data_IF_695507697230
#
_entry.id   IF_695507697230
#
_cell.length_a   1.000
_cell.length_b   1.000
_cell.length_c   1.000
_cell.angle_alpha   90.00
_cell.angle_beta   90.00
_cell.angle_gamma   90.00
#
_symmetry.space_group_name_H-M   'P 1'
#
loop_
_entity.id
_entity.type
_entity.pdbx_description
1 polymer ?
#
# COMPACT_ATOMS: atom_id res chain seq x y z
N UNK A 1 -57.37 17.72 -31.56
CA UNK A 1 -57.53 17.33 -30.20
C UNK A 1 -58.04 16.95 -29.30
N UNK A 2 -58.85 16.00 -29.49
CA UNK A 2 -58.97 14.59 -28.93
C UNK A 2 -57.95 13.99 -28.40
N UNK A 3 -56.24 13.83 -29.12
CA UNK A 3 -55.08 13.36 -28.82
C UNK A 3 -54.42 13.70 -27.69
N UNK A 4 -54.41 15.25 -27.87
CA UNK A 4 -53.65 15.96 -26.88
C UNK A 4 -53.98 16.75 -25.94
N UNK A 5 -55.23 16.03 -25.59
CA UNK A 5 -56.06 16.39 -24.20
C UNK A 5 -55.67 14.62 -23.48
N UNK A 6 -55.84 13.71 -24.19
CA UNK A 6 -55.54 12.54 -23.67
C UNK A 6 -54.34 12.13 -23.13
N UNK A 7 -53.23 13.24 -23.65
CA UNK A 7 -51.58 13.19 -23.66
C UNK A 7 -51.44 14.20 -22.04
N UNK A 8 -52.13 14.87 -22.15
CA UNK A 8 -52.23 15.79 -20.73
C UNK A 8 -52.87 15.46 -19.86
N UNK A 9 -54.06 14.72 -19.58
CA UNK A 9 -54.64 13.82 -18.76
C UNK A 9 -53.78 12.95 -18.22
N UNK A 10 -52.79 11.95 -19.04
CA UNK A 10 -52.09 11.19 -19.03
C UNK A 10 -50.85 11.48 -18.37
N UNK A 11 -50.30 12.86 -18.50
CA UNK A 11 -49.17 13.59 -17.87
C UNK A 11 -49.47 14.05 -16.72
N UNK A 12 -51.10 14.18 -16.43
CA UNK A 12 -51.37 14.44 -14.77
C UNK A 12 -51.85 13.42 -14.22
N UNK A 13 -52.35 12.41 -14.53
CA UNK A 13 -52.01 11.33 -14.04
C UNK A 13 -50.81 10.79 -13.43
N UNK A 14 -49.66 10.56 -14.57
CA UNK A 14 -48.40 10.16 -14.37
C UNK A 14 -48.04 10.96 -12.89
N UNK A 15 -48.19 12.51 -13.04
CA UNK A 15 -48.10 13.59 -12.01
C UNK A 15 -48.42 12.87 -10.77
N UNK A 16 -49.28 12.20 -10.74
CA UNK A 16 -50.05 12.34 -9.09
C UNK A 16 -49.41 10.94 -8.40
N UNK A 17 -48.23 10.33 -9.41
CA UNK A 17 -47.51 8.84 -8.74
C UNK A 17 -46.46 9.73 -8.37
N UNK A 18 -45.96 10.77 -8.04
CA UNK A 18 -45.01 11.16 -7.58
C UNK A 18 -45.11 11.95 -6.35
N UNK A 19 -46.26 10.91 -5.70
CA UNK A 19 -46.43 11.36 -3.99
C UNK A 19 -45.28 10.90 -3.16
N UNK A 20 -44.36 12.10 -2.77
CA UNK A 20 -42.91 11.72 -2.07
C UNK A 20 -43.34 10.68 -1.39
N UNK A 21 -42.57 9.65 -1.07
CA UNK A 21 -42.46 9.14 -0.09
C UNK A 21 -41.82 9.37 0.85
N UNK A 22 -42.87 9.41 2.11
CA UNK A 22 -42.30 9.98 3.31
C UNK A 22 -41.02 9.12 3.72
N UNK A 23 -39.70 9.66 3.88
CA UNK A 23 -38.42 9.44 4.27
C UNK A 23 -38.09 8.72 5.87
N UNK A 24 -38.68 7.74 6.08
CA UNK A 24 -38.33 7.24 7.55
C UNK A 24 -36.39 7.21 7.72
N UNK A 25 -36.11 7.13 8.81
CA UNK A 25 -34.51 6.84 9.38
C UNK A 25 -34.29 7.11 10.78
N UNK A 26 -32.72 7.20 10.78
CA UNK A 26 -32.37 7.15 12.06
C UNK A 26 -30.97 8.54 11.70
N UNK A 27 -30.97 9.51 12.53
CA UNK A 27 -29.67 10.48 12.55
C UNK A 27 -29.74 10.59 14.00
N UNK A 28 -28.31 10.91 13.97
CA UNK A 28 -27.79 11.59 15.29
C UNK A 28 -25.71 11.79 15.00
N UNK A 29 -25.45 11.93 16.37
CA UNK A 29 -24.02 12.59 16.00
C UNK A 29 -23.65 11.53 16.91
N UNK A 30 -22.22 10.80 16.76
CA UNK A 30 -21.39 10.22 17.22
C UNK A 30 -19.90 10.71 18.11
N UNK A 31 -19.98 10.75 19.57
CA UNK A 31 -18.73 11.52 19.78
C UNK A 31 -18.71 10.22 20.79
N UNK A 32 -17.05 10.79 21.23
CA UNK A 32 -15.83 9.95 22.53
C UNK A 32 -16.82 9.95 23.70
N UNK A 33 -16.58 8.98 24.02
CA UNK A 33 -17.18 8.87 25.55
C UNK A 33 -16.49 10.19 26.85
N UNK A 34 -14.65 10.02 26.82
CA UNK A 34 -13.84 10.59 27.20
C UNK A 34 -13.72 12.08 27.19
N UNK A 35 -13.51 12.42 25.86
CA UNK A 35 -13.10 13.60 25.43
C UNK A 35 -14.44 14.29 25.22
N UNK A 36 -15.40 14.19 24.91
CA UNK A 36 -16.85 14.43 23.78
C UNK A 36 -16.64 14.84 22.40
N UNK A 37 -15.61 14.53 22.13
CA UNK A 37 -14.92 15.37 20.62
C UNK A 37 -15.52 13.85 19.95
N UNK A 38 -16.39 14.36 18.49
CA UNK A 38 -17.08 14.14 17.60
C UNK A 38 -15.74 13.02 16.74
N UNK A 39 -16.53 12.32 16.43
CA UNK A 39 -16.24 10.99 15.57
C UNK A 39 -16.83 10.97 14.18
N UNK A 40 -16.12 11.43 12.99
CA UNK A 40 -15.79 11.11 11.73
C UNK A 40 -15.36 10.05 11.41
N UNK A 41 -16.05 9.40 10.19
CA UNK A 41 -15.97 7.73 9.80
C UNK A 41 -16.20 6.60 10.55
N UNK A 42 -17.14 6.93 11.88
CA UNK A 42 -17.82 5.79 12.52
C UNK A 42 -18.41 5.16 11.80
N UNK A 43 -18.49 4.00 11.08
CA UNK A 43 -19.48 2.51 10.78
C UNK A 43 -20.89 2.61 11.44
N UNK A 44 -21.62 3.22 10.67
CA UNK A 44 -23.32 2.49 11.60
C UNK A 44 -24.02 1.43 10.43
N UNK A 45 -24.43 0.22 10.84
CA UNK A 45 -24.80 -0.82 10.39
C UNK A 45 -25.84 -1.42 11.06
N UNK A 46 -27.31 -1.76 10.27
CA UNK A 46 -28.19 -2.53 10.25
C UNK A 46 -27.82 -3.52 9.93
N UNK A 47 -27.29 -4.88 10.82
CA UNK A 47 -26.98 -6.07 9.96
C UNK A 47 -28.36 -6.77 9.88
N UNK A 48 -29.54 -6.73 9.96
CA UNK A 48 -30.91 -7.74 9.26
C UNK A 48 -31.04 -7.16 8.10
N UNK A 49 -30.79 -5.73 7.46
CA UNK A 49 -30.70 -5.43 6.08
C UNK A 49 -29.59 -5.15 5.84
N UNK A 50 -28.73 -5.55 5.95
CA UNK A 50 -27.00 -4.83 5.33
C UNK A 50 -26.53 -3.47 4.61
N UNK A 51 -27.75 -2.75 5.18
CA UNK A 51 -27.50 -1.37 5.12
C UNK A 51 -26.98 -0.52 6.18
N UNK A 52 -25.95 0.59 6.02
CA UNK A 52 -25.31 1.11 6.16
C UNK A 52 -24.54 2.53 5.89
N UNK A 53 -24.34 3.36 6.74
CA UNK A 53 -23.67 5.01 6.78
C UNK A 53 -22.60 4.94 7.19
N UNK A 54 -22.10 6.12 7.07
CA UNK A 54 -20.61 6.47 7.81
C UNK A 54 -21.10 8.19 8.62
N UNK A 55 -20.58 8.44 9.49
CA UNK A 55 -20.36 9.47 9.94
C UNK A 55 -19.62 10.71 8.74
N UNK A 56 -20.39 12.15 8.91
CA UNK A 56 -19.46 13.29 8.46
C UNK A 56 -18.58 13.45 8.95
N UNK A 57 -17.59 14.69 8.74
CA UNK A 57 -16.47 15.95 9.75
C UNK A 57 -16.71 15.88 10.63
N UNK A 58 -18.65 16.17 11.05
CA UNK A 58 -19.25 16.76 12.33
C UNK A 58 -19.71 15.59 13.26
N UNK A 59 -19.56 14.50 12.93
CA UNK A 59 -19.50 13.13 13.19
C UNK A 59 -21.15 12.72 13.42
N UNK A 60 -21.46 13.32 12.91
CA UNK A 60 -23.33 13.17 11.95
C UNK A 60 -23.34 11.89 11.18
N UNK A 61 -24.28 11.00 11.21
CA UNK A 61 -24.71 10.45 9.88
C UNK A 61 -26.32 10.63 10.17
N UNK A 62 -26.83 10.30 8.78
CA UNK A 62 -28.85 9.83 8.43
C UNK A 62 -28.14 8.42 7.62
N UNK A 63 -29.31 7.81 8.24
CA UNK A 63 -29.49 6.10 7.94
C UNK A 63 -31.23 6.10 7.32
N UNK A 64 -31.36 6.17 6.13
CA UNK A 64 -32.78 5.91 5.92
C UNK A 64 -33.22 4.39 6.09
N UNK A 65 -34.30 4.17 6.79
CA UNK A 65 -34.69 2.78 7.20
C UNK A 65 -36.43 2.83 6.98
N UNK A 66 -36.80 1.82 6.42
CA UNK A 66 -38.43 1.74 6.48
C UNK A 66 -39.08 1.47 8.15
N UNK A 67 -39.71 1.56 8.10
CA UNK A 67 -40.84 1.80 9.38
C UNK A 67 -40.64 0.48 10.22
N UNK A 68 -39.93 -0.46 11.56
CA UNK A 68 -40.01 -1.21 12.02
C UNK A 68 -39.03 -1.01 13.03
N UNK A 69 -38.56 -2.32 13.73
CA UNK A 69 -37.69 -2.14 14.68
C UNK A 69 -36.29 -3.24 14.78
N UNK A 70 -35.06 -2.18 14.43
CA UNK A 70 -33.86 -2.74 13.75
C UNK A 70 -32.78 -2.34 15.21
N UNK A 71 -31.67 -3.47 14.83
CA UNK A 71 -30.57 -3.19 16.05
C UNK A 71 -29.83 -2.55 15.35
N UNK A 72 -28.93 -1.53 15.57
CA UNK A 72 -28.07 -0.79 14.77
C UNK A 72 -26.35 -1.11 15.46
N UNK A 73 -25.84 -0.86 14.79
CA UNK A 73 -24.40 -1.39 15.10
C UNK A 73 -23.30 -0.60 14.89
N UNK A 74 -22.80 0.59 16.38
CA UNK A 74 -21.71 1.33 15.79
C UNK A 74 -20.06 1.24 15.55
N UNK A 75 -19.39 1.10 14.89
CA UNK A 75 -18.19 0.96 14.92
C UNK A 75 -17.36 1.59 14.58
N UNK A 76 -15.94 1.96 14.79
CA UNK A 76 -15.01 2.51 14.91
C UNK A 76 -13.95 1.79 15.28
N UNK A 77 -12.68 2.10 14.62
CA UNK A 77 -10.98 1.82 15.11
C UNK A 77 -10.75 2.21 16.18
N UNK A 78 -10.08 1.52 17.47
CA UNK A 78 -10.52 1.78 18.01
C UNK A 78 -10.86 1.81 19.37
N UNK A 79 -12.27 1.57 19.34
CA UNK A 79 -13.44 2.01 20.20
C UNK A 79 -14.40 0.80 20.33
N UNK A 80 -14.82 0.60 21.84
CA UNK A 80 -15.86 -0.69 21.61
C UNK A 80 -16.81 -0.15 21.17
N UNK A 81 -16.83 -1.41 20.22
CA UNK A 81 -18.70 -0.97 19.17
C UNK A 81 -20.24 -1.09 20.34
N UNK A 82 -20.40 -0.46 19.80
CA UNK A 82 -21.64 -0.36 21.06
C UNK A 82 -23.69 -0.85 19.88
N UNK A 83 -24.36 -1.46 20.45
CA UNK A 83 -25.43 -1.71 19.79
C UNK A 83 -26.72 -1.15 20.57
N UNK A 84 -27.42 -0.31 19.59
CA UNK A 84 -28.47 -0.06 19.89
C UNK A 84 -29.86 -0.52 19.02
N UNK A 85 -30.61 -1.00 19.91
CA UNK A 85 -32.02 -0.95 19.34
C UNK A 85 -33.13 0.13 19.19
N UNK A 86 -33.92 0.14 18.35
CA UNK A 86 -34.58 1.90 17.63
C UNK A 86 -35.73 1.16 17.28
N UNK A 87 -36.82 1.63 17.15
CA UNK A 87 -38.14 1.14 16.36
C UNK A 87 -39.03 2.71 15.80
N UNK A 88 -38.12 2.82 14.72
CA UNK A 88 -38.42 3.79 13.31
C UNK A 88 -40.47 3.93 12.96
N UNK A 89 -40.59 5.00 13.76
CA UNK A 89 -42.57 5.26 13.52
C UNK A 89 -42.81 6.49 13.29
N UNK A 90 -41.20 7.78 13.28
CA UNK A 90 -41.73 9.03 12.88
C UNK A 90 -40.65 8.75 11.60
N UNK A 91 -40.62 10.23 10.74
CA UNK A 91 -40.04 10.48 9.38
C UNK A 91 -38.62 10.37 10.09
N UNK A 92 -38.24 11.09 11.10
CA UNK A 92 -36.26 10.45 11.56
C UNK A 92 -36.44 10.50 13.03
N UNK A 93 -36.02 9.54 13.24
CA UNK A 93 -35.76 9.39 14.68
C UNK A 93 -33.89 9.72 15.52
N UNK A 94 -33.92 10.71 16.48
CA UNK A 94 -32.37 10.92 16.26
C UNK A 94 -31.69 9.72 17.54
N UNK A 95 -31.34 9.74 17.16
CA UNK A 95 -30.05 8.50 18.26
C UNK A 95 -28.89 9.31 18.18
N UNK A 96 -28.34 9.68 19.22
CA UNK A 96 -27.12 10.21 19.29
C UNK A 96 -26.34 9.20 20.30
N UNK A 97 -24.95 8.88 19.80
CA UNK A 97 -23.78 7.65 21.06
C UNK A 97 -22.71 8.39 21.07
N UNK A 98 -22.52 7.31 22.14
CA UNK A 98 -20.72 7.75 22.41
C UNK A 98 -20.03 6.34 23.01
N UNK A 99 -19.13 6.63 21.59
CA UNK A 99 -18.09 5.16 21.59
C UNK A 99 -17.39 5.72 22.93
N UNK A 100 -16.89 3.94 23.60
CA UNK A 100 -15.58 4.17 24.41
C UNK A 100 -14.49 3.73 23.70
N UNK A 101 -13.17 4.32 24.40
CA UNK A 101 -11.87 3.86 23.89
C UNK A 101 -11.63 2.72 24.19
N UNK A 102 -11.51 1.55 23.29
CA UNK A 102 -10.95 0.23 23.57
C UNK A 102 -9.37 0.26 24.30
N UNK A 103 -9.49 -0.09 25.16
CA UNK A 103 -8.21 0.11 25.84
C UNK A 103 -7.43 -1.18 25.51
N UNK A 104 -8.09 -2.38 25.57
CA UNK A 104 -7.75 -3.64 24.93
C UNK A 104 -7.16 -4.01 23.33
N UNK A 105 -7.70 -3.13 22.77
CA UNK A 105 -6.89 -3.22 21.44
C UNK A 105 -5.98 -2.52 21.20
N UNK A 106 -4.59 -2.65 22.33
CA UNK A 106 -3.32 -2.37 21.89
C UNK A 106 -3.35 -2.88 21.59
N UNK A 107 -2.31 -3.33 19.90
CA UNK A 107 -1.42 -3.87 19.39
C UNK A 107 -1.62 -5.09 18.75
N UNK A 108 -2.57 -4.94 18.34
CA UNK A 108 -2.31 -6.37 17.05
C UNK A 108 -2.15 -5.66 15.28
N UNK A 109 -3.00 -4.65 15.57
CA UNK A 109 -2.92 -3.66 14.53
C UNK A 109 -2.09 -2.09 14.80
N UNK A 110 -0.78 -1.79 14.43
CA UNK A 110 -0.59 -0.35 14.43
C UNK A 110 -1.19 0.35 13.35
N UNK A 111 -2.84 0.67 13.60
CA UNK A 111 -3.47 1.66 13.17
C UNK A 111 -2.62 3.11 13.62
N UNK A 112 -1.93 3.96 12.70
CA UNK A 112 -1.09 4.53 12.96
C UNK A 112 -2.33 5.85 12.35
N UNK A 113 -3.44 6.16 12.83
CA UNK A 113 -4.30 7.32 12.94
C UNK A 113 -3.17 8.04 13.75
N UNK A 114 -2.26 8.76 12.88
CA UNK A 114 -1.49 9.96 13.58
C UNK A 114 -2.15 11.13 14.30
N UNK A 115 -2.60 10.81 16.09
CA UNK A 115 -3.01 12.44 16.23
C UNK A 115 -2.59 13.53 15.94
N UNK A 116 -3.04 14.54 15.48
CA UNK A 116 -2.36 15.51 15.54
C UNK A 116 -1.34 16.43 16.24
N UNK A 117 -1.32 15.89 17.71
CA UNK A 117 -0.08 16.24 18.49
C UNK A 117 0.80 14.63 18.19
N UNK A 118 0.50 13.73 17.88
CA UNK A 118 1.91 12.68 17.65
C UNK A 118 3.33 13.10 17.35
N UNK A 119 3.35 13.79 17.13
CA UNK A 119 5.05 14.41 16.33
C UNK A 119 5.41 15.73 18.12
N UNK A 120 4.34 15.68 18.66
CA UNK A 120 5.12 16.32 20.21
C UNK A 120 4.91 15.22 21.26
N UNK A 121 4.18 14.32 21.37
CA UNK A 121 4.26 13.70 22.39
C UNK A 121 4.48 12.41 21.94
N UNK A 122 4.93 11.91 21.34
CA UNK A 122 5.67 10.52 21.20
C UNK A 122 7.43 11.14 20.97
N UNK A 123 8.29 10.67 22.12
CA UNK A 123 9.21 10.28 21.77
C UNK A 123 10.46 9.84 20.92
N UNK A 124 9.43 9.62 19.91
CA UNK A 124 10.34 9.31 18.53
C UNK A 124 11.45 10.56 18.17
N UNK A 125 12.48 10.21 18.38
CA UNK A 125 13.51 11.48 17.59
C UNK A 125 13.61 10.92 16.18
N UNK A 126 13.23 11.76 15.16
CA UNK A 126 13.74 11.52 13.82
C UNK A 126 13.10 10.42 12.95
N UNK A 127 11.87 9.80 13.50
CA UNK A 127 10.48 9.40 13.12
C UNK A 127 9.38 9.73 12.20
N UNK A 128 9.43 9.62 10.79
CA UNK A 128 8.43 10.02 9.99
C UNK A 128 7.33 9.35 9.60
N UNK A 129 6.02 8.92 9.58
CA UNK A 129 5.17 8.15 8.84
C UNK A 129 4.53 9.62 8.21
N UNK A 130 4.22 8.81 6.98
CA UNK A 130 3.64 9.51 6.07
C UNK A 130 2.09 8.34 5.56
N UNK A 131 1.04 9.30 5.77
CA UNK A 131 -0.40 8.75 5.62
C UNK A 131 -0.39 9.25 3.82
N UNK A 132 -1.16 7.59 3.04
CA UNK A 132 -1.06 7.93 1.39
C UNK A 132 -1.99 8.86 1.46
N UNK A 133 -2.99 9.63 2.15
CA UNK A 133 -3.95 10.41 2.36
C UNK A 133 -3.65 11.59 1.81
N UNK A 134 -2.57 12.24 2.86
CA UNK A 134 -1.85 13.18 2.08
C UNK A 134 -0.72 13.34 0.81
N UNK A 135 -0.36 11.85 1.01
CA UNK A 135 0.41 12.20 -0.36
C UNK A 135 -0.22 11.98 -1.57
N UNK A 136 -1.70 11.87 -1.85
CA UNK A 136 -2.43 12.22 -2.55
C UNK A 136 -2.40 13.45 -2.90
N UNK A 137 -2.76 14.53 -1.61
CA UNK A 137 -3.12 15.57 -2.11
C UNK A 137 -1.32 16.49 -2.54
N UNK A 138 -0.37 15.91 -2.56
CA UNK A 138 0.72 16.73 -3.22
C UNK A 138 1.17 16.38 -4.44
N UNK A 139 1.23 18.05 -5.48
CA UNK A 139 0.98 18.23 -6.86
C UNK A 139 2.07 17.13 -7.39
N UNK A 140 1.87 16.19 -8.31
CA UNK A 140 1.86 14.83 -9.22
C UNK A 140 2.70 14.97 -10.33
N UNK A 141 4.25 14.46 -10.67
CA UNK A 141 4.18 14.91 -11.33
C UNK A 141 3.83 13.94 -13.19
N UNK A 142 3.76 14.81 -13.61
CA UNK A 142 3.20 13.60 -15.07
C UNK A 142 1.93 12.91 -14.22
N UNK A 143 1.04 13.38 -13.80
CA UNK A 143 0.16 12.64 -12.82
C UNK A 143 0.34 11.53 -12.28
N UNK A 144 1.51 11.30 -11.74
CA UNK A 144 2.08 9.83 -11.04
C UNK A 144 2.58 10.51 -9.63
N UNK A 145 1.39 10.06 -8.87
CA UNK A 145 1.97 10.02 -7.44
C UNK A 145 2.73 8.79 -6.73
N UNK A 146 3.96 9.67 -5.65
CA UNK A 146 4.92 8.54 -5.71
C UNK A 146 5.20 9.07 -4.17
N UNK A 147 5.56 8.28 -3.61
CA UNK A 147 5.74 8.06 -1.95
C UNK A 147 7.22 8.71 -1.60
N UNK A 148 7.77 7.90 -2.56
CA UNK A 148 9.52 8.64 -2.15
C UNK A 148 9.56 10.49 -2.62
N UNK A 149 9.05 10.65 -3.95
CA UNK A 149 9.28 11.78 -4.08
C UNK A 149 8.36 12.89 -2.76
N UNK A 150 7.49 12.34 -2.28
CA UNK A 150 7.12 12.80 -1.13
C UNK A 150 7.92 12.73 0.29
N UNK A 151 8.69 11.71 0.31
CA UNK A 151 9.54 11.69 1.67
C UNK A 151 10.57 12.68 1.39
N UNK A 152 11.23 12.99 -0.43
CA UNK A 152 12.35 14.23 -0.44
C UNK A 152 11.38 15.49 -0.03
N UNK A 153 10.23 15.17 0.24
CA UNK A 153 9.96 17.17 1.05
C UNK A 153 10.41 17.23 2.18
N UNK A 154 11.01 15.81 2.90
CA UNK A 154 11.13 15.98 4.08
C UNK A 154 12.73 16.10 4.92
N UNK A 155 12.51 17.09 6.06
CA UNK A 155 13.76 17.77 6.46
C UNK A 155 14.95 16.94 6.76
N UNK A 156 16.27 17.27 5.68
CA UNK A 156 17.62 15.95 6.39
C UNK A 156 16.87 15.27 4.98
N UNK A 157 16.22 15.05 4.06
CA UNK A 157 15.84 14.26 2.84
C UNK A 157 16.01 15.14 1.72
N UNK A 158 17.16 14.30 1.24
CA UNK A 158 17.71 14.95 -0.27
C UNK A 158 17.53 14.07 -1.46
N UNK A 159 16.96 14.39 -3.17
CA UNK A 159 17.36 13.63 -3.78
C UNK A 159 18.60 12.97 -4.52
N UNK A 160 18.82 12.25 -4.71
CA UNK A 160 20.29 11.40 -4.94
C UNK A 160 20.54 12.18 -6.19
N UNK A 161 19.55 12.29 -6.94
CA UNK A 161 19.84 13.16 -8.09
C UNK A 161 18.70 14.09 -8.26
N UNK A 162 18.49 15.16 -9.37
CA UNK A 162 17.12 16.34 -9.63
C UNK A 162 16.31 15.17 -10.45
N UNK A 163 14.95 14.94 -9.91
CA UNK A 163 14.06 13.94 -10.41
C UNK A 163 14.26 12.77 -10.15
N UNK A 164 15.23 12.32 -9.65
CA UNK A 164 15.28 10.80 -9.30
C UNK A 164 14.38 10.54 -7.99
N UNK A 165 14.00 9.40 -8.34
CA UNK A 165 13.14 8.79 -7.14
C UNK A 165 14.48 7.97 -5.73
N UNK A 166 15.92 7.92 -6.35
CA UNK A 166 16.89 7.78 -4.87
C UNK A 166 16.66 8.83 -4.23
N UNK A 167 16.98 8.26 -2.94
CA UNK A 167 17.36 9.58 -2.25
C UNK A 167 17.91 9.47 -0.61
N UNK A 168 18.19 10.81 -0.20
CA UNK A 168 19.77 10.43 0.72
C UNK A 168 19.48 11.33 2.03
N UNK A 169 19.55 10.47 2.87
CA UNK A 169 19.04 10.90 4.43
C UNK A 169 20.41 11.52 5.28
N UNK A 170 20.12 12.69 5.87
CA UNK A 170 21.57 13.17 6.72
C UNK A 170 22.82 13.18 6.19
N UNK A 171 22.95 13.16 4.71
CA UNK A 171 24.36 13.19 4.17
C UNK A 171 25.03 11.65 3.66
N UNK A 172 24.39 10.83 3.98
CA UNK A 172 24.33 9.12 3.67
C UNK A 172 23.86 9.03 2.07
N UNK A 173 24.72 7.91 1.56
CA UNK A 173 24.48 7.42 -0.12
C UNK A 173 22.71 7.01 0.46
N UNK A 174 22.31 6.89 -1.35
CA UNK A 174 21.10 6.22 -1.22
C UNK A 174 21.19 4.86 -1.09
N UNK A 175 22.39 3.64 -1.55
CA UNK A 175 22.34 2.45 -1.09
C UNK A 175 22.43 2.27 0.38
N UNK A 176 22.90 2.82 1.23
CA UNK A 176 22.79 3.09 3.06
C UNK A 176 21.53 3.40 3.51
N UNK A 177 20.44 3.31 2.40
CA UNK A 177 19.09 2.96 2.89
C UNK A 177 18.30 1.93 2.74
N UNK A 178 17.83 1.46 3.73
CA UNK A 178 17.25 0.18 3.48
C UNK A 178 15.48 0.67 3.30
N UNK A 179 14.70 0.12 2.11
CA UNK A 179 13.96 0.32 1.90
C UNK A 179 13.07 -1.06 2.08
N UNK A 180 12.19 -1.39 2.46
CA UNK A 180 10.86 -2.39 3.12
C UNK A 180 10.00 -2.32 2.39
N UNK A 181 9.24 -3.36 1.69
CA UNK A 181 7.69 -3.64 1.59
C UNK A 181 7.28 -4.80 1.75
N UNK A 182 6.70 -4.29 3.00
CA UNK A 182 5.77 -5.49 3.68
C UNK A 182 7.36 -6.48 4.48
N UNK A 183 8.24 -5.92 4.77
CA UNK A 183 9.07 -6.55 5.41
C UNK A 183 10.41 -6.73 5.05
N UNK A 184 9.97 -6.98 3.42
CA UNK A 184 10.86 -7.66 2.62
C UNK A 184 12.33 -6.49 2.12
N UNK A 185 13.31 -6.64 1.71
CA UNK A 185 14.05 -5.11 1.14
C UNK A 185 13.97 -5.70 -0.29
N UNK A 186 14.03 -4.21 -1.00
CA UNK A 186 13.97 -3.54 -1.97
C UNK A 186 15.10 -2.84 -2.88
N UNK A 187 15.93 -3.88 -3.32
CA UNK A 187 17.17 -3.26 -3.59
C UNK A 187 17.25 -2.21 -4.47
N UNK A 188 15.89 -2.30 -5.60
CA UNK A 188 15.80 -1.25 -7.03
C UNK A 188 14.63 -0.68 -6.18
N UNK A 189 14.58 0.60 -6.07
CA UNK A 189 13.18 1.18 -5.26
C UNK A 189 12.52 2.16 -6.72
N UNK A 190 13.63 2.22 -7.45
CA UNK A 190 12.50 3.37 -8.95
C UNK A 190 12.85 2.32 -10.12
N UNK A 191 12.00 2.99 -10.99
CA UNK A 191 11.78 2.93 -12.59
C UNK A 191 12.21 3.43 -13.66
N UNK A 192 12.13 3.58 -14.49
CA UNK A 192 13.19 4.29 -15.52
C UNK A 192 14.50 5.32 -14.88
N UNK A 193 15.24 4.51 -14.37
CA UNK A 193 16.52 5.13 -14.02
C UNK A 193 16.05 5.85 -12.99
N UNK A 194 14.95 5.92 -12.29
CA UNK A 194 15.15 6.98 -11.11
C UNK A 194 13.96 7.86 -11.16
N UNK A 195 13.19 8.20 -12.13
CA UNK A 195 11.94 8.56 -12.70
C UNK A 195 10.75 8.44 -11.32
N UNK A 196 10.40 7.08 -11.53
CA UNK A 196 9.63 6.89 -10.80
C UNK A 196 10.10 5.61 -9.50
N UNK A 197 9.02 5.64 -8.80
CA UNK A 197 9.03 4.78 -7.77
C UNK A 197 8.31 3.38 -8.02
N UNK A 198 8.94 1.92 -7.83
CA UNK A 198 8.23 0.95 -7.83
C UNK A 198 7.26 0.64 -6.99
N UNK A 199 6.62 1.72 -5.85
CA UNK A 199 5.62 1.44 -4.98
C UNK A 199 4.66 1.89 -5.68
N UNK A 200 3.41 1.32 -6.06
CA UNK A 200 2.22 1.72 -6.29
C UNK A 200 1.51 2.23 -5.09
N UNK A 201 1.14 3.35 -5.27
CA UNK A 201 0.33 4.38 -3.98
C UNK A 201 -1.15 3.89 -3.96
N UNK A 202 -1.85 2.63 -4.55
CA UNK A 202 -3.25 2.74 -4.34
C UNK A 202 -3.10 1.54 -3.68
N UNK A 203 -1.52 0.81 -3.77
CA UNK A 203 -1.83 -0.52 -2.63
C UNK A 203 -1.42 -0.13 -1.25
N UNK A 204 -0.69 1.39 -1.43
CA UNK A 204 0.07 1.06 0.02
C UNK A 204 -0.93 2.06 1.37
N UNK A 205 -0.88 1.15 2.47
CA UNK A 205 -1.51 2.16 3.28
C UNK A 205 -0.60 3.69 4.16
N UNK A 206 0.83 2.85 4.56
CA UNK A 206 1.42 4.05 5.09
C UNK A 206 3.03 3.61 4.54
N UNK A 207 3.67 4.77 4.90
CA UNK A 207 5.32 4.35 4.76
C UNK A 207 5.61 5.48 6.29
N UNK A 208 6.36 4.65 6.55
CA UNK A 208 7.62 4.95 7.73
C UNK A 208 9.06 5.57 7.63
N UNK A 209 9.30 6.71 7.38
CA UNK A 209 10.88 7.09 7.29
C UNK A 209 11.61 6.89 9.28
N UNK A 210 12.49 6.31 9.30
CA UNK A 210 13.50 6.09 10.59
C UNK A 210 14.91 6.96 9.96
N UNK A 211 15.17 7.91 9.92
CA UNK A 211 16.01 8.63 9.80
C UNK A 211 17.22 9.19 11.29
N UNK A 212 17.18 7.99 12.02
CA UNK A 212 17.74 7.95 13.22
C UNK A 212 16.85 7.63 14.56
N UNK A 213 17.34 6.78 15.49
CA UNK A 213 16.46 6.31 16.49
C UNK A 213 15.69 4.63 15.71
N UNK A 214 16.98 4.32 15.09
CA UNK A 214 16.03 3.04 14.31
C UNK A 214 16.21 1.93 15.08
N UNK A 215 14.72 1.21 15.32
CA UNK A 215 14.91 -0.01 16.37
C UNK A 215 15.85 -1.03 15.47
N UNK A 216 15.86 -1.93 16.59
CA UNK A 216 17.06 -2.89 16.40
C UNK A 216 16.81 -4.09 15.88
N UNK A 217 15.54 -4.43 15.27
CA UNK A 217 14.42 -5.08 14.38
C UNK A 217 15.35 -4.23 12.93
N UNK A 218 15.46 -3.89 12.57
CA UNK A 218 15.61 -2.99 11.19
C UNK A 218 17.66 -2.99 11.48
N UNK A 219 17.88 -3.84 10.55
CA UNK A 219 19.38 -4.00 10.39
C UNK A 219 20.26 -3.69 9.39
N UNK A 220 21.52 -4.02 8.60
CA UNK A 220 21.99 -4.16 7.73
C UNK A 220 22.34 -2.96 6.61
N UNK A 221 21.76 -1.24 7.26
CA UNK A 221 22.12 -0.25 6.37
C UNK A 221 22.35 1.00 7.38
N UNK A 222 23.26 1.93 6.76
CA UNK A 222 23.66 2.82 7.69
C UNK A 222 22.98 4.23 8.21
N UNK A 223 22.26 4.55 7.00
CA UNK A 223 21.76 6.13 6.63
C UNK A 223 20.27 5.91 7.41
N UNK A 224 19.27 5.42 6.69
CA UNK A 224 18.30 5.17 7.11
C UNK A 224 17.39 3.91 7.04
N UNK A 225 15.67 3.58 7.53
CA UNK A 225 15.06 2.84 7.17
C UNK A 225 13.93 3.18 6.59
N UNK A 226 13.31 3.26 5.24
CA UNK A 226 11.94 3.08 4.90
C UNK A 226 11.32 2.43 5.02
N UNK A 227 9.97 2.17 5.82
CA UNK A 227 9.20 0.96 5.81
C UNK A 227 7.76 1.27 5.35
N UNK A 228 7.65 0.20 4.19
CA UNK A 228 6.23 0.22 3.46
C UNK A 228 5.21 -0.41 4.09
N UNK A 229 4.27 -0.04 3.93
CA UNK A 229 3.28 -1.37 4.25
C UNK A 229 2.30 -0.96 3.58
N UNK A 230 1.76 -2.44 2.87
CA UNK A 230 0.38 -1.91 1.96
C UNK A 230 -1.07 -2.45 2.93
N UNK A 231 -2.11 -2.18 2.24
CA UNK A 231 -2.77 -2.68 2.82
C UNK A 231 -3.23 -4.05 3.40
N UNK A 232 -3.44 -3.81 4.72
CA UNK A 232 -3.51 -5.25 5.26
C UNK A 232 -4.90 -5.13 6.47
N UNK A 233 -6.27 -5.17 6.27
CA UNK A 233 -7.39 -4.49 6.60
C UNK A 233 -8.51 -4.92 5.10
N UNK A 234 -9.06 -6.27 6.16
CA UNK A 234 -10.17 -6.86 5.03
C UNK A 234 -11.26 -6.17 5.03
N UNK A 235 -11.14 -5.55 4.10
CA UNK A 235 -12.36 -4.61 3.28
C UNK A 235 -13.94 -5.22 3.96
N UNK A 236 -14.75 -4.42 4.03
CA UNK A 236 -16.44 -4.89 4.39
C UNK A 236 -16.85 -4.88 3.03
N UNK A 237 -16.75 -4.88 1.99
CA UNK A 237 -17.01 -4.64 0.66
C UNK A 237 -15.81 -4.57 -0.58
N UNK A 238 -16.15 -5.05 -1.54
CA UNK A 238 -15.50 -4.59 -2.92
C UNK A 238 -15.25 -3.38 -3.37
N UNK A 239 -14.07 -3.50 -3.24
CA UNK A 239 -13.21 -1.59 -3.60
C UNK A 239 -12.55 -1.94 -4.52
N UNK A 240 -12.39 -0.60 -6.16
CA UNK A 240 -11.49 -0.86 -6.93
C UNK A 240 -11.57 0.71 -6.94
N UNK A 241 -10.09 0.94 -7.35
CA UNK A 241 -9.10 2.33 -7.66
C UNK A 241 -8.86 1.97 -8.49
N UNK A 242 -8.53 3.13 -9.87
CA UNK A 242 -7.87 3.03 -10.95
C UNK A 242 -7.11 4.18 -11.80
N UNK A 243 -6.44 4.78 -12.15
CA UNK A 243 -6.38 5.73 -13.34
C UNK A 243 -5.88 5.77 -14.35
N UNK A 244 -6.22 6.44 -15.45
CA UNK A 244 -5.58 5.97 -16.94
C UNK A 244 -4.85 7.76 -17.03
N UNK A 245 -3.44 7.93 -16.63
CA UNK A 245 -2.49 8.83 -17.16
C UNK A 245 -2.08 8.98 -18.45
N UNK A 246 -1.46 10.01 -18.59
CA UNK A 246 -0.88 10.34 -20.02
C UNK A 246 0.52 9.03 -20.45
N UNK A 247 1.06 8.60 -19.24
CA UNK A 247 2.16 7.84 -19.29
C UNK A 247 1.69 6.46 -18.78
N UNK A 248 1.40 6.11 -17.77
CA UNK A 248 0.64 5.29 -16.84
C UNK A 248 -0.64 4.97 -16.61
N UNK A 249 -1.02 3.79 -16.57
CA UNK A 249 -2.10 3.48 -15.97
C UNK A 249 -2.27 2.33 -15.14
N UNK A 250 -2.90 2.14 -13.77
CA UNK A 250 -2.88 1.41 -12.55
C UNK A 250 -3.99 1.39 -12.24
N UNK A 251 -4.47 -0.20 -11.55
CA UNK A 251 -5.85 -0.56 -11.30
C UNK A 251 -5.46 -1.64 -10.05
N UNK A 252 -6.16 -1.30 -9.05
CA UNK A 252 -6.50 -2.10 -7.73
C UNK A 252 -7.31 -2.14 -7.31
N UNK A 253 -7.63 -3.48 -6.85
CA UNK A 253 -8.97 -4.50 -6.12
C UNK A 253 -8.49 -5.15 -5.12
N UNK A 254 -9.38 -5.14 -4.29
CA UNK A 254 -9.53 -5.12 -2.86
C UNK A 254 -10.76 -5.87 -2.60
N UNK A 255 -10.75 -7.65 -2.39
CA UNK A 255 -12.19 -8.46 -2.82
C UNK A 255 -12.22 -8.79 -1.46
N UNK A 256 -13.02 -8.54 -0.56
CA UNK A 256 -12.96 -9.81 0.62
C UNK A 256 -14.10 -10.81 -0.02
N UNK A 257 -14.34 -12.09 0.17
CA UNK A 257 -14.59 -12.88 1.04
C UNK A 257 -14.30 -13.89 2.12
N UNK A 258 -15.44 -14.51 2.23
CA UNK A 258 -15.00 -16.20 3.07
C UNK A 258 -15.97 -15.32 4.37
N UNK A 259 -16.60 -14.93 4.13
CA UNK A 259 -17.85 -13.41 5.21
C UNK A 259 -16.77 -12.64 6.06
N UNK A 260 -16.17 -12.21 5.33
CA UNK A 260 -15.02 -11.15 5.72
C UNK A 260 -14.22 -11.39 6.69
N UNK A 261 -13.56 -12.87 6.94
CA UNK A 261 -12.79 -13.30 7.43
C UNK A 261 -11.54 -13.21 6.32
N UNK A 262 -11.60 -13.05 4.72
CA UNK A 262 -10.47 -13.32 3.88
C UNK A 262 -10.54 -11.99 3.38
N UNK A 263 -9.78 -11.34 2.51
CA UNK A 263 -9.26 -10.74 1.56
C UNK A 263 -8.38 -10.86 0.70
N UNK A 264 -8.42 -10.61 -1.02
CA UNK A 264 -7.31 -10.46 -1.91
C UNK A 264 -7.33 -9.58 -2.14
N UNK A 265 -6.09 -8.69 -2.06
CA UNK A 265 -5.33 -7.20 -3.21
C UNK A 265 -5.01 -7.34 -4.02
N UNK A 266 -5.60 -7.09 -4.94
CA UNK A 266 -4.56 -6.86 -6.12
C UNK A 266 -3.83 -5.79 -6.71
N UNK A 267 -3.26 -5.27 -7.05
CA UNK A 267 -2.37 -3.82 -7.36
C UNK A 267 -1.68 -4.55 -9.22
N UNK A 268 -1.92 -3.56 -10.04
CA UNK A 268 -1.30 -3.41 -11.47
C UNK A 268 -0.82 -1.98 -12.01
N UNK A 269 0.14 -2.08 -12.36
CA UNK A 269 0.36 -0.72 -12.96
C UNK A 269 1.46 -0.91 -14.12
N UNK A 270 1.24 -0.07 -15.11
CA UNK A 270 1.99 -0.23 -16.35
C UNK A 270 2.38 1.30 -17.04
N UNK A 271 3.63 1.69 -17.64
CA UNK A 271 3.50 2.66 -18.55
C UNK A 271 3.60 2.12 -20.13
N UNK A 272 2.91 2.27 -20.89
CA UNK A 272 2.75 3.03 -22.44
C UNK A 272 3.42 4.38 -22.85
N UNK A 273 3.53 5.41 -22.00
CA UNK A 273 4.01 6.66 -22.79
C UNK A 273 5.11 6.47 -23.36
N UNK A 274 6.03 5.76 -23.19
CA UNK A 274 7.49 5.73 -23.34
C UNK A 274 7.00 4.40 -24.68
N UNK A 275 6.27 3.71 -24.91
CA UNK A 275 6.16 2.56 -26.38
C UNK A 275 5.39 4.22 -27.17
N UNK A 276 4.39 4.79 -26.73
CA UNK A 276 3.75 5.75 -27.57
C UNK A 276 4.46 6.77 -28.60
N UNK A 277 5.70 7.10 -27.38
CA UNK A 277 6.33 8.39 -28.18
C UNK A 277 7.66 7.35 -28.82
N UNK A 278 8.22 6.68 -28.75
CA UNK A 278 9.01 5.68 -29.43
C UNK A 278 8.25 5.01 -30.94
N UNK A 279 6.81 4.86 -30.95
CA UNK A 279 6.42 4.57 -32.07
C UNK A 279 5.71 6.13 -33.12
N UNK A 280 5.46 7.01 -32.40
CA UNK A 280 5.08 8.09 -32.77
C UNK A 280 6.15 8.94 -33.24
N UNK A 281 7.40 9.15 -32.64
CA UNK A 281 8.10 10.09 -32.89
C UNK A 281 9.31 9.21 -33.63
N UNK A 282 9.47 10.05 -35.06
CA UNK A 282 10.23 8.93 -35.71
C UNK A 282 11.72 8.72 -35.60
N UNK A 283 12.56 9.77 -34.45
CA UNK A 283 13.64 9.88 -34.19
C UNK A 283 13.83 8.36 -33.13
N UNK A 284 12.95 8.24 -32.45
CA UNK A 284 12.95 7.20 -31.54
C UNK A 284 12.26 5.77 -31.56
N UNK A 285 11.62 5.36 -33.00
CA UNK A 285 11.56 4.30 -33.44
C UNK A 285 12.43 3.26 -33.41
N UNK A 286 12.11 2.27 -33.09
CA UNK A 286 12.92 0.73 -32.92
C UNK A 286 13.14 0.60 -31.42
N UNK A 287 13.37 1.72 -30.71
CA UNK A 287 13.15 1.70 -29.12
C UNK A 287 11.97 0.88 -28.65
N UNK A 288 12.21 0.67 -27.10
CA UNK A 288 11.32 0.29 -26.18
C UNK A 288 11.80 0.88 -24.84
N UNK A 289 10.69 1.35 -24.22
CA UNK A 289 10.57 1.85 -22.81
C UNK A 289 9.64 1.88 -22.38
N UNK A 290 9.31 0.71 -21.25
CA UNK A 290 8.28 0.07 -20.54
C UNK A 290 8.66 -0.09 -19.21
N UNK A 291 7.35 -0.35 -18.32
CA UNK A 291 7.51 -0.90 -16.73
C UNK A 291 6.34 -1.41 -16.64
N UNK A 292 6.33 -2.16 -15.55
CA UNK A 292 5.04 -3.14 -15.30
C UNK A 292 5.33 -3.12 -13.89
N UNK A 293 4.41 -2.66 -12.88
CA UNK A 293 3.92 -3.30 -11.51
C UNK A 293 2.91 -4.03 -11.55
N UNK A 294 3.21 -5.40 -10.65
CA UNK A 294 2.03 -6.16 -10.11
C UNK A 294 2.14 -6.46 -8.54
N UNK A 295 1.19 -5.84 -7.95
CA UNK A 295 1.00 -6.60 -6.38
C UNK A 295 -0.40 -7.33 -6.31
N UNK A 296 0.30 -8.37 -5.52
CA UNK A 296 -0.80 -9.17 -4.86
C UNK A 296 -0.58 -9.99 -3.29
N UNK A 297 -2.00 -9.35 -2.39
CA UNK A 297 -1.72 -9.93 -1.09
C UNK A 297 -3.47 -10.79 -1.12
N UNK A 298 -2.85 -11.81 -0.39
CA UNK A 298 -4.09 -12.90 0.29
C UNK A 298 -3.80 -12.16 2.05
N UNK A 299 -5.34 -11.99 2.57
CA UNK A 299 -5.16 -11.85 3.88
C UNK A 299 -6.47 -12.68 5.04
N UNK A 300 -6.04 -13.73 5.79
CA UNK A 300 -6.59 -14.14 6.49
C UNK A 300 -6.78 -14.15 7.99
N UNK A 301 -8.18 -14.58 8.51
CA UNK A 301 -8.23 -14.28 9.77
C UNK A 301 -8.57 -15.33 10.13
N UNK A 302 -7.71 -16.66 10.28
CA UNK A 302 -7.98 -17.88 11.13
C UNK A 302 -9.01 -17.95 11.84
N UNK A 303 -8.29 -17.21 13.10
CA UNK A 303 -8.99 -16.88 14.52
C UNK A 303 -9.00 -16.10 14.99
N UNK A 304 -9.36 -14.98 16.34
CA UNK A 304 -8.66 -13.87 17.01
C UNK A 304 -7.65 -13.56 17.39
N UNK A 305 -7.19 -14.70 17.07
CA UNK A 305 -5.35 -14.98 17.81
C UNK A 305 -4.31 -14.94 16.44
N UNK A 306 -4.63 -15.26 15.28
CA UNK A 306 -4.21 -15.55 13.98
C UNK A 306 -4.50 -15.02 12.94
N UNK A 307 -3.60 -14.53 12.12
CA UNK A 307 -3.80 -13.85 11.03
C UNK A 307 -2.69 -14.29 10.39
N UNK A 308 -2.75 -14.35 8.88
CA UNK A 308 -1.87 -15.17 7.84
C UNK A 308 -2.32 -14.42 6.63
N UNK A 309 -1.03 -14.02 6.48
CA UNK A 309 -0.79 -12.74 5.17
C UNK A 309 -0.03 -13.33 4.20
N UNK A 310 -0.42 -13.88 2.70
CA UNK A 310 1.07 -13.56 1.65
C UNK A 310 0.94 -12.72 0.52
N UNK A 311 2.25 -12.02 0.36
CA UNK A 311 2.25 -11.03 -0.32
C UNK A 311 3.46 -10.91 -1.47
N UNK A 312 2.81 -10.61 -2.56
CA UNK A 312 3.87 -10.33 -3.82
C UNK A 312 4.58 -9.32 -4.10
N UNK A 313 5.59 -8.74 -4.78
CA UNK A 313 5.43 -8.17 -5.83
C UNK A 313 6.26 -8.03 -7.07
N UNK A 314 5.64 -8.23 -8.01
CA UNK A 314 6.66 -8.28 -9.21
C UNK A 314 6.65 -7.50 -9.90
N UNK A 315 8.00 -6.32 -10.37
CA UNK A 315 7.99 -5.47 -10.98
C UNK A 315 9.48 -5.71 -12.09
N UNK A 316 9.05 -5.24 -13.40
CA UNK A 316 10.61 -5.32 -14.18
C UNK A 316 10.02 -3.62 -15.10
N UNK A 317 11.84 -3.25 -15.39
CA UNK A 317 12.03 -2.31 -16.59
C UNK A 317 12.67 -3.00 -17.63
N UNK A 318 12.27 -2.52 -18.90
CA UNK A 318 12.44 -2.68 -20.07
C UNK A 318 12.82 -1.71 -20.85
N UNK A 319 14.50 -1.35 -20.99
CA UNK A 319 14.36 -0.55 -21.82
C UNK A 319 15.51 -1.24 -23.22
N UNK A 320 15.24 -0.66 -24.20
CA UNK A 320 16.16 -1.17 -25.85
C UNK A 320 16.17 0.21 -26.80
N UNK A 321 17.38 0.65 -26.84
CA UNK A 321 17.96 1.22 -27.95
C UNK A 321 18.04 0.72 -29.06
N UNK A 322 17.13 0.62 -30.14
CA UNK A 322 17.83 0.25 -31.57
C UNK A 322 17.95 -1.04 -32.18
N UNK A 323 17.77 -2.37 -30.96
CA UNK A 323 18.29 -3.30 -30.95
C UNK A 323 19.82 -3.23 -30.83
N UNK A 324 20.53 -2.08 -30.53
CA UNK A 324 22.25 -2.09 -30.31
C UNK A 324 22.48 -1.92 -28.80
N UNK A 325 21.68 -2.04 -27.82
CA UNK A 325 21.61 -2.33 -26.53
C UNK A 325 20.18 -2.02 -25.92
N UNK A 326 20.33 -3.09 -25.08
CA UNK A 326 18.94 -3.72 -23.91
C UNK A 326 19.55 -3.30 -22.29
N UNK A 327 18.80 -3.21 -21.24
CA UNK A 327 18.70 -3.22 -20.31
C UNK A 327 17.03 -3.59 -19.87
N UNK A 328 17.21 -4.63 -19.06
CA UNK A 328 16.21 -5.00 -18.16
C UNK A 328 16.17 -5.08 -16.60
N UNK A 329 15.84 -4.79 -15.51
CA UNK A 329 16.00 -4.88 -14.22
C UNK A 329 14.32 -4.72 -14.08
N UNK A 330 14.50 -5.80 -12.03
CA UNK A 330 13.25 -5.63 -11.46
C UNK A 330 13.67 -6.44 -10.05
N UNK A 331 12.31 -6.23 -9.41
CA UNK A 331 12.85 -6.71 -8.20
C UNK A 331 11.42 -7.53 -8.37
N UNK A 332 11.52 -9.48 -7.67
CA UNK A 332 10.46 -10.28 -7.53
C UNK A 332 10.25 -10.60 -6.26
N UNK A 333 9.21 -10.45 -5.44
CA UNK A 333 9.29 -10.58 -3.37
C UNK A 333 8.09 -11.19 -3.42
N UNK A 334 8.71 -12.06 -2.29
CA UNK A 334 7.26 -12.73 -1.97
C UNK A 334 7.57 -13.40 -0.42
N UNK A 335 6.42 -12.99 0.42
CA UNK A 335 6.40 -13.11 1.74
C UNK A 335 5.13 -13.97 2.31
N UNK A 336 5.67 -14.63 3.42
CA UNK A 336 4.35 -15.16 4.46
C UNK A 336 4.52 -14.51 5.81
N UNK A 337 3.56 -14.11 6.04
CA UNK A 337 3.54 -13.24 7.37
C UNK A 337 2.04 -13.87 8.11
N UNK A 338 2.73 -14.45 9.38
CA UNK A 338 2.13 -15.06 10.27
C UNK A 338 1.74 -14.28 11.33
N UNK A 339 0.93 -13.52 12.25
CA UNK A 339 0.66 -12.95 13.63
C UNK A 339 -0.19 -14.09 14.45
N UNK A 340 0.57 -13.70 15.51
CA UNK A 340 -0.02 -14.46 16.47
C UNK A 340 -0.33 -13.53 18.14
N UNK A 341 -1.31 -13.27 18.45
CA UNK A 341 -1.77 -13.20 19.82
C UNK A 341 -1.68 -14.56 20.99
N UNK A 342 -0.77 -14.55 21.95
CA UNK A 342 -0.51 -15.11 22.63
C UNK A 342 -2.12 -15.16 23.69
N UNK A 343 -1.38 -13.63 24.31
CA UNK A 343 -2.58 -12.97 25.03
C UNK A 343 -2.38 -11.50 25.42
N UNK A 344 -3.21 -10.73 26.65
CA UNK A 344 -3.29 -9.17 25.84
C UNK A 344 -1.79 -8.60 25.97
N UNK A 345 -0.98 -8.90 26.32
CA UNK A 345 0.45 -8.75 26.90
C UNK A 345 1.25 -9.25 25.66
N UNK A 346 1.45 -10.32 24.82
CA UNK A 346 2.50 -10.65 24.11
C UNK A 346 2.08 -11.44 23.00
N UNK A 347 2.35 -10.70 21.71
CA UNK A 347 2.18 -10.86 20.30
C UNK A 347 3.43 -11.50 19.76
N UNK A 348 3.06 -11.97 18.39
CA UNK A 348 4.27 -12.53 17.98
C UNK A 348 4.24 -12.59 16.38
N UNK A 349 5.27 -11.99 15.63
CA UNK A 349 5.24 -12.21 13.96
C UNK A 349 6.14 -13.13 13.53
N UNK A 350 5.85 -13.67 12.75
CA UNK A 350 6.70 -14.95 11.89
C UNK A 350 6.79 -14.63 10.48
N UNK A 351 7.87 -13.99 10.17
CA UNK A 351 7.90 -13.81 8.62
C UNK A 351 8.87 -14.25 7.92
N UNK A 352 8.69 -15.10 6.86
CA UNK A 352 9.36 -15.35 6.05
C UNK A 352 9.40 -15.24 4.52
N UNK A 353 10.50 -14.55 3.96
CA UNK A 353 10.41 -13.88 2.49
C UNK A 353 10.98 -14.28 1.73
N UNK A 354 11.29 -14.35 0.12
CA UNK A 354 12.07 -14.62 -0.90
C UNK A 354 12.38 -13.15 -1.66
N UNK A 355 13.41 -12.72 -1.55
CA UNK A 355 13.26 -11.56 -2.73
C UNK A 355 14.35 -11.76 -3.40
N UNK A 356 14.33 -11.35 -5.01
CA UNK A 356 15.39 -11.40 -5.98
C UNK A 356 15.48 -9.97 -6.72
N UNK A 357 15.88 -9.54 -6.57
CA UNK A 357 17.00 -8.29 -7.61
C UNK A 357 17.54 -8.50 -8.47
N UNK A 358 17.36 -8.62 -10.09
CA UNK A 358 17.87 -8.95 -11.13
C UNK A 358 18.66 -7.47 -12.08
N UNK A 359 19.16 -7.53 -12.83
CA UNK A 359 19.85 -6.75 -13.73
C UNK A 359 20.41 -7.39 -15.14
N UNK A 360 20.02 -7.12 -16.54
CA UNK A 360 21.01 -7.77 -17.52
C UNK A 360 21.14 -6.04 -17.93
N UNK A 361 21.94 -6.14 -18.70
CA UNK A 361 22.30 -5.12 -20.03
C UNK A 361 23.06 -5.90 -21.04
N UNK A 362 22.27 -5.72 -22.31
CA UNK A 362 22.84 -6.63 -23.37
C UNK A 362 23.45 -5.32 -24.81
N UNK A 363 24.08 -5.94 -25.36
CA UNK A 363 25.10 -4.87 -26.73
C UNK A 363 25.02 -5.58 -27.60
N UNK A 364 24.48 -5.32 -28.76
CA UNK A 364 24.43 -6.20 -29.59
C UNK A 364 25.17 -4.85 -30.86
N UNK A 365 26.56 -4.66 -31.11
CA UNK A 365 26.85 -3.69 -32.11
C UNK A 365 27.82 -4.08 -32.60
N UNK A 366 28.28 -5.08 -33.82
CA UNK A 366 28.94 -5.85 -34.91
C UNK A 366 30.12 -5.15 -34.48
N UNK A 367 31.71 -5.62 -34.22
CA UNK A 367 31.70 -7.56 -33.81
C UNK A 367 30.80 -7.84 -32.20
N UNK A 368 30.67 -6.54 -31.28
CA UNK A 368 30.13 -6.88 -29.88
C UNK A 368 28.94 -7.28 -30.04
N UNK A 369 28.56 -8.35 -29.40
CA UNK A 369 27.31 -9.01 -28.95
C UNK A 369 27.41 -10.12 -28.00
N UNK A 370 27.25 -9.72 -26.77
CA UNK A 370 27.18 -9.82 -25.35
C UNK A 370 26.37 -8.96 -23.88
N UNK A 371 26.05 -10.09 -23.21
CA UNK A 371 25.48 -9.52 -22.05
C UNK A 371 25.72 -10.10 -21.06
N UNK A 372 25.12 -8.79 -19.81
CA UNK A 372 26.03 -9.11 -18.37
C UNK A 372 25.13 -8.54 -17.65
N UNK A 373 24.70 -10.14 -17.18
CA UNK A 373 23.77 -9.93 -15.72
C UNK A 373 24.47 -10.49 -14.32
N UNK A 374 23.70 -9.84 -13.73
CA UNK A 374 23.93 -9.63 -12.34
C UNK A 374 22.55 -9.42 -11.17
N UNK A 375 22.79 -10.05 -9.91
CA UNK A 375 21.64 -9.86 -9.24
C UNK A 375 21.72 -10.68 -7.56
N UNK A 376 20.88 -10.11 -7.00
CA UNK A 376 20.71 -10.93 -5.03
C UNK A 376 19.54 -11.36 -5.01
N UNK A 377 19.62 -12.65 -4.51
CA UNK A 377 18.49 -13.20 -4.23
C UNK A 377 18.84 -13.28 -2.94
N UNK A 378 18.07 -13.06 -1.89
CA UNK A 378 17.89 -13.63 -0.41
C UNK A 378 16.66 -14.55 -0.12
N UNK A 379 16.80 -15.47 0.67
CA UNK A 379 15.75 -16.71 1.72
C UNK A 379 15.84 -15.91 3.22
N UNK A 380 15.09 -15.33 3.96
CA UNK A 380 15.06 -14.61 4.95
C UNK A 380 13.89 -15.41 5.69
N UNK A 381 14.02 -15.96 6.98
CA UNK A 381 13.04 -15.87 8.63
C UNK A 381 13.47 -14.63 9.65
N UNK A 382 12.41 -14.37 9.98
CA UNK A 382 12.54 -13.33 10.94
C UNK A 382 11.25 -14.00 11.73
N UNK A 383 10.96 -13.68 13.13
CA UNK A 383 10.51 -13.79 14.41
C UNK A 383 10.52 -13.06 15.31
N UNK A 384 9.63 -11.95 15.00
CA UNK A 384 9.55 -10.98 15.79
C UNK A 384 8.29 -10.92 17.56
N UNK A 385 8.38 -10.91 18.54
CA UNK A 385 7.84 -10.65 19.68
C UNK A 385 7.50 -9.36 20.18
N UNK A 386 6.69 -8.52 20.72
CA UNK A 386 6.33 -7.56 21.23
C UNK A 386 5.36 -8.05 22.43
N UNK A 387 6.43 -7.26 23.52
CA UNK A 387 5.83 -7.65 24.84
C UNK A 387 5.36 -6.52 25.83
N UNK A 388 4.43 -6.79 26.35
CA UNK A 388 3.94 -5.51 27.12
C UNK A 388 3.77 -5.61 28.40
N UNK A 389 4.99 -5.14 29.14
CA UNK A 389 5.39 -5.38 30.38
C UNK A 389 4.27 -4.76 31.49
N UNK A 390 4.10 -3.51 31.56
CA UNK A 390 3.01 -2.26 31.75
C UNK A 390 2.86 -1.40 30.57
N UNK A 391 2.39 -0.63 31.06
CA UNK A 391 1.67 0.55 30.48
C UNK A 391 2.16 1.68 29.98
N UNK A 392 3.46 1.39 30.44
CA UNK A 392 4.71 2.86 29.92
C UNK A 392 5.87 1.94 29.42
N UNK A 393 5.86 0.54 29.29
CA UNK A 393 7.34 -0.37 28.99
C UNK A 393 6.42 -1.50 28.07
N UNK A 394 6.63 -1.38 27.06
CA UNK A 394 6.99 -1.86 25.92
C UNK A 394 8.62 -3.10 25.39
N UNK A 395 8.55 -3.46 25.78
CA UNK A 395 9.75 -4.89 25.11
C UNK A 395 9.75 -5.46 23.34
N UNK A 396 10.26 -5.16 22.69
CA UNK A 396 10.46 -6.00 21.57
C UNK A 396 11.39 -6.85 21.53
N UNK A 397 12.00 -7.76 21.10
CA UNK A 397 12.97 -9.07 20.96
C UNK A 397 12.63 -9.93 19.99
N UNK A 398 14.01 -10.65 19.13
CA UNK A 398 13.46 -11.45 17.62
C UNK A 398 14.90 -11.73 17.50
N UNK A 399 14.58 -12.85 16.33
CA UNK A 399 15.72 -13.36 16.17
C UNK A 399 15.67 -13.52 14.04
N UNK A 400 16.53 -13.22 13.29
CA UNK A 400 16.44 -13.22 11.90
C UNK A 400 17.50 -13.88 11.44
N UNK A 401 17.27 -14.41 10.34
CA UNK A 401 18.19 -15.15 9.77
C UNK A 401 17.86 -14.81 7.99
N UNK A 402 18.92 -14.85 7.35
CA UNK A 402 19.02 -14.59 6.35
C UNK A 402 19.98 -15.35 5.52
N UNK A 403 20.03 -15.92 4.16
CA UNK A 403 20.87 -16.30 3.31
C UNK A 403 20.85 -15.65 2.34
N UNK A 404 22.18 -14.97 1.51
CA UNK A 404 22.35 -13.88 0.59
C UNK A 404 23.07 -15.05 -0.52
N UNK A 405 22.45 -14.53 -1.48
CA UNK A 405 23.10 -15.18 -2.97
C UNK A 405 23.62 -13.81 -3.80
N UNK A 406 24.98 -13.41 -4.04
CA UNK A 406 25.62 -12.50 -4.73
C UNK A 406 25.63 -12.95 -6.12
N UNK A 407 25.12 -12.50 -7.64
CA UNK A 407 25.51 -13.04 -8.72
C UNK A 407 26.65 -11.59 -9.29
N UNK A 408 27.71 -11.79 -9.19
CA UNK A 408 28.48 -10.44 -9.35
C UNK A 408 28.87 -9.81 -10.68
N UNK A 409 28.09 -10.69 -11.35
CA UNK A 409 28.36 -10.62 -12.88
C UNK A 409 28.79 -12.34 -14.07
N UNK A 410 27.60 -12.12 -14.65
CA UNK A 410 27.52 -13.46 -15.35
C UNK A 410 28.10 -12.45 -17.23
N UNK A 411 28.88 -12.72 -17.48
CA UNK A 411 29.34 -12.74 -19.36
C UNK A 411 28.61 -13.48 -20.02
N UNK A 412 28.01 -13.31 -20.59
CA UNK A 412 27.53 -13.99 -22.14
C UNK A 412 28.15 -13.53 -23.08
N UNK A 413 28.80 -13.03 -23.79
CA UNK A 413 30.00 -13.44 -24.84
C UNK A 413 29.71 -14.30 -26.01
N UNK A 414 28.69 -13.93 -26.92
CA UNK A 414 28.04 -14.80 -28.34
C UNK A 414 29.42 -14.77 -29.40
N UNK A 415 30.17 -13.75 -29.38
CA UNK A 415 31.09 -13.65 -30.10
C UNK A 415 32.25 -13.76 -29.97
N UNK A 416 32.93 -14.45 -28.50
CA UNK A 416 34.38 -14.35 -27.76
C UNK A 416 35.01 -13.04 -27.77
N UNK A 417 34.69 -11.59 -28.30
CA UNK A 417 35.38 -10.82 -28.98
C UNK A 417 35.64 -10.47 -27.30
N UNK A 418 34.60 -10.12 -26.91
CA UNK A 418 35.09 -9.08 -25.18
C UNK A 418 35.89 -10.37 -23.97
N UNK A 419 35.54 -11.37 -24.10
CA UNK A 419 36.47 -12.52 -23.55
C UNK A 419 37.69 -12.59 -23.76
N UNK A 420 38.52 -12.26 -25.05
CA UNK A 420 39.42 -11.97 -25.85
C UNK A 420 39.96 -11.30 -25.48
N UNK A 421 39.04 -10.02 -25.34
CA UNK A 421 40.37 -8.65 -24.66
C UNK A 421 40.06 -8.48 -23.43
N UNK A 422 38.94 -9.10 -22.92
CA UNK A 422 39.03 -8.92 -21.10
C UNK A 422 39.75 -9.98 -20.77
N UNK A 423 40.66 -10.86 -21.31
CA UNK A 423 40.64 -12.13 -20.45
C UNK A 423 39.81 -12.76 -19.39
N UNK A 424 38.75 -12.76 -20.03
CA UNK A 424 37.47 -13.50 -19.13
C UNK A 424 37.21 -14.63 -19.59
N UNK A 425 36.77 -15.42 -19.13
CA UNK A 425 36.46 -16.89 -19.24
C UNK A 425 34.58 -16.50 -18.99
N UNK A 426 34.21 -16.51 -20.08
CA UNK A 426 32.78 -15.98 -20.27
C UNK A 426 31.65 -17.60 -19.72
N UNK A 427 32.09 -18.29 -19.16
CA UNK A 427 31.79 -19.52 -18.54
C UNK A 427 31.74 -19.41 -17.08
N UNK A 428 32.67 -18.76 -16.36
CA UNK A 428 32.92 -18.61 -15.01
C UNK A 428 31.54 -17.45 -14.20
N UNK A 429 30.73 -17.62 -14.03
CA UNK A 429 29.81 -17.14 -13.00
C UNK A 429 30.49 -16.81 -11.75
N UNK A 430 30.87 -15.67 -11.18
CA UNK A 430 31.26 -15.70 -9.84
C UNK A 430 29.80 -15.20 -8.95
N UNK A 431 29.30 -16.78 -8.59
CA UNK A 431 28.10 -16.17 -7.25
C UNK A 431 28.86 -16.74 -5.75
N UNK A 432 28.73 -15.28 -4.80
CA UNK A 432 28.90 -15.74 -3.48
C UNK A 432 27.90 -15.99 -3.06
N UNK A 433 27.68 -17.02 -1.87
CA UNK A 433 26.80 -16.81 -0.66
C UNK A 433 27.16 -16.75 0.73
N UNK A 434 26.24 -16.22 0.96
CA UNK A 434 26.39 -15.55 2.76
C UNK A 434 25.59 -15.87 3.96
#
# INVERSE_FOLDING_TARGET
MRTKVLIFLYLLFIANILNGQEKYGVKGIVKCSDNKEVLSGVTVLVESLNVGTSTDKNGFYELLLPQGSYTIKFSFVGYISETKTINVTNSFNELNISLKIDNKMLDAVVVSSTRKDANVTELKMSVQTIDMVRVRKIPSLMGEIDVIKSIQLLPGVHAASEGSSGFSVRGGSPDQNLILLDDVPVYNASHFLGFFSVFNNDVIKDATLYKGDIPAMYDSRLSSVLDIKTLDEIPYKFNMQGGIGALTSRLTLNVPFNKGKSAILLGGRITYGGVLACNLIKNLRGNSMYFYDFNAKIMHTLNEKNRLFVSTYLGDDILGMDSLMSMTYGNKNVTTRWNHVFNDKLTSNLSVFYTNYRYKIGVNMNPYDFSITAGIEDLSAKYDFTYLMNENITSRFGVSSTFHQYGQGKLDDKTGVIGMYMGVDPSNEVVRKA
#
